data_IF_508739554876
#
_entry.id   IF_508739554876
#
_cell.length_a   1.000
_cell.length_b   1.000
_cell.length_c   1.000
_cell.angle_alpha   90.00
_cell.angle_beta   90.00
_cell.angle_gamma   90.00
#
_symmetry.space_group_name_H-M   'P 1'
#
loop_
_entity.id
_entity.type
_entity.pdbx_description
1 polymer ?
#
# COMPACT_ATOMS: atom_id res chain seq x y z
N UNK A 1 0.06 5.10 20.54
CA UNK A 1 0.30 3.52 19.45
C UNK A 1 -0.05 4.42 18.32
N UNK A 2 1.01 3.67 17.40
CA UNK A 2 0.50 3.65 15.89
C UNK A 2 -0.54 2.43 15.52
N UNK A 3 -1.35 2.74 14.46
CA UNK A 3 -2.16 1.53 14.13
C UNK A 3 -1.36 0.62 13.59
N UNK A 4 -1.63 -0.88 13.86
CA UNK A 4 -0.88 -2.15 12.70
C UNK A 4 -1.03 -1.64 11.17
N UNK A 5 -2.31 -1.40 10.81
CA UNK A 5 -2.49 -1.26 9.37
C UNK A 5 -3.32 0.41 9.04
N UNK A 6 -3.66 0.80 7.94
CA UNK A 6 -4.53 1.48 7.47
C UNK A 6 -6.26 1.38 7.94
N UNK A 7 -6.53 -0.07 7.48
CA UNK A 7 -7.63 -0.20 8.08
C UNK A 7 -8.25 -0.45 10.34
N UNK A 8 -7.12 -0.30 10.50
CA UNK A 8 -6.93 0.12 11.75
C UNK A 8 -7.33 1.35 12.17
N UNK A 9 -6.43 2.63 11.06
CA UNK A 9 -6.42 3.70 11.15
C UNK A 9 -7.41 4.11 10.66
N UNK A 10 -8.40 3.53 9.75
CA UNK A 10 -9.43 4.30 9.49
C UNK A 10 -10.67 3.96 10.55
N UNK A 11 -10.52 2.65 11.14
CA UNK A 11 -11.60 2.49 12.52
C UNK A 11 -11.07 3.51 13.94
N UNK A 12 -10.29 3.64 13.23
CA UNK A 12 -9.83 4.85 14.62
C UNK A 12 -10.39 6.31 14.66
N UNK A 13 -10.90 6.70 13.56
CA UNK A 13 -11.28 8.13 12.73
C UNK A 13 -11.15 8.89 11.85
N UNK A 14 -9.61 8.24 11.50
CA UNK A 14 -8.48 8.87 10.39
C UNK A 14 -9.04 8.46 9.06
N UNK A 15 -9.80 9.41 8.40
CA UNK A 15 -10.41 9.28 7.43
C UNK A 15 -9.94 9.89 5.93
N UNK A 16 -8.92 10.66 6.38
CA UNK A 16 -8.58 11.44 5.07
C UNK A 16 -7.44 10.34 4.58
N UNK A 17 -7.33 10.44 3.12
CA UNK A 17 -6.28 9.46 2.61
C UNK A 17 -4.73 10.43 2.34
N UNK A 18 -3.13 9.75 2.17
CA UNK A 18 -2.55 10.32 2.82
C UNK A 18 -1.91 9.04 3.21
N UNK A 19 0.00 10.08 3.48
CA UNK A 19 0.64 8.94 4.34
C UNK A 19 0.95 9.10 6.02
N UNK A 20 1.00 7.41 6.39
CA UNK A 20 0.64 7.53 8.16
C UNK A 20 1.93 6.57 8.10
N UNK A 21 1.89 6.14 9.43
CA UNK A 21 3.13 5.51 10.25
C UNK A 21 2.22 4.60 10.49
N UNK A 22 2.23 3.27 10.56
CA UNK A 22 2.25 1.75 10.81
C UNK A 22 2.98 0.91 11.31
N UNK A 23 2.49 0.09 12.26
CA UNK A 23 3.36 -0.59 13.24
C UNK A 23 2.62 -2.26 13.24
N UNK A 24 2.58 -2.89 12.27
CA UNK A 24 1.99 -3.98 12.03
C UNK A 24 2.51 -4.92 13.24
N UNK A 25 3.54 -5.14 13.30
CA UNK A 25 4.48 -6.39 14.83
C UNK A 25 5.07 -5.70 15.42
N UNK A 26 6.46 -6.13 16.19
CA UNK A 26 7.02 -5.93 17.47
C UNK A 26 8.36 -5.11 16.70
N UNK A 27 9.07 -5.46 15.63
CA UNK A 27 9.65 -4.22 14.36
C UNK A 27 9.15 -2.91 14.36
N UNK A 28 10.54 -1.77 13.92
CA UNK A 28 10.66 -0.96 13.84
C UNK A 28 9.03 0.09 12.85
N UNK A 29 8.18 0.72 13.18
CA UNK A 29 7.25 0.99 12.64
C UNK A 29 7.53 1.94 10.97
N UNK A 30 7.10 1.95 9.85
CA UNK A 30 7.29 2.34 8.47
C UNK A 30 6.03 3.49 8.37
N UNK A 31 6.39 4.03 6.73
CA UNK A 31 5.20 4.93 6.41
C UNK A 31 4.74 4.10 5.10
N UNK A 32 3.61 4.27 5.18
CA UNK A 32 2.50 3.89 4.12
C UNK A 32 1.41 5.13 3.49
N UNK A 33 0.98 4.66 2.15
CA UNK A 33 -0.02 5.38 1.99
C UNK A 33 -1.36 4.53 2.28
N UNK A 34 -2.18 5.26 2.91
CA UNK A 34 -3.79 4.84 2.84
C UNK A 34 -4.46 5.37 2.22
N UNK A 35 -4.98 4.76 1.57
CA UNK A 35 -6.52 4.98 0.42
C UNK A 35 -7.43 4.70 1.60
N UNK A 36 -8.09 6.30 2.34
CA UNK A 36 -9.31 6.22 3.13
C UNK A 36 -10.64 6.34 2.13
N UNK A 37 -10.52 6.10 0.42
CA UNK A 37 -11.37 6.62 -0.17
C UNK A 37 -12.35 5.01 -0.47
N UNK A 38 -13.14 5.15 -0.48
CA UNK A 38 -14.23 3.88 -1.36
C UNK A 38 -14.22 2.73 -0.63
N UNK A 39 -14.88 2.79 0.71
CA UNK A 39 -15.11 1.48 1.68
C UNK A 39 -13.57 2.22 3.01
N UNK A 40 -12.57 3.07 2.66
CA UNK A 40 -11.85 3.07 3.48
C UNK A 40 -10.68 2.02 4.00
N UNK A 41 -9.42 2.51 4.76
CA UNK A 41 -8.94 1.37 5.11
C UNK A 41 -7.38 0.78 4.44
N UNK A 42 -7.37 1.15 2.90
CA UNK A 42 -6.59 0.70 2.05
C UNK A 42 -4.79 0.73 2.52
N UNK A 43 -4.16 -0.47 2.07
CA UNK A 43 -2.54 -0.01 2.55
C UNK A 43 -2.33 0.30 0.84
N UNK A 44 -1.85 1.30 0.18
CA UNK A 44 -1.46 1.19 -0.97
C UNK A 44 -0.09 0.60 -0.84
N UNK A 45 0.46 -0.34 -1.87
CA UNK A 45 1.98 -0.79 -1.70
C UNK A 45 2.63 -0.56 -2.76
N UNK A 46 1.70 -0.64 -4.16
CA UNK A 46 2.27 -0.41 -5.25
C UNK A 46 1.18 0.95 -6.23
N UNK A 47 2.37 2.03 -6.95
CA UNK A 47 1.67 3.18 -7.53
C UNK A 47 2.05 3.18 -8.58
N UNK A 48 1.53 3.39 -9.96
CA UNK A 48 1.56 4.19 -10.93
C UNK A 48 0.94 4.97 -11.68
N UNK A 49 1.15 5.98 -11.96
CA UNK A 49 0.47 7.33 -12.79
C UNK A 49 1.25 7.57 -13.75
N UNK A 50 2.37 7.99 -14.18
CA UNK A 50 3.20 9.15 -15.01
C UNK A 50 4.50 8.38 -15.80
N UNK A 51 5.03 7.61 -15.08
CA UNK A 51 6.12 7.00 -15.49
C UNK A 51 7.29 7.24 -15.40
N UNK A 52 7.35 8.47 -13.92
CA UNK A 52 8.07 9.19 -13.46
C UNK A 52 8.95 8.15 -12.60
N UNK A 53 9.00 7.17 -12.17
CA UNK A 53 9.83 6.62 -11.58
C UNK A 53 9.88 4.90 -12.22
N UNK A 54 11.74 4.66 -12.67
CA UNK A 54 12.02 3.49 -13.17
C UNK A 54 12.10 2.33 -11.77
N UNK A 55 10.68 1.21 -12.81
CA UNK A 55 10.38 -0.19 -11.95
C UNK A 55 11.39 -1.12 -12.28
N UNK A 56 12.49 -0.93 -13.41
CA UNK A 56 13.35 -1.70 -14.26
C UNK A 56 14.59 -2.23 -12.89
N UNK A 57 14.21 -2.41 -11.84
CA UNK A 57 15.31 -2.46 -10.73
C UNK A 57 15.63 -3.85 -10.32
N UNK A 58 17.08 -3.97 -9.53
CA UNK A 58 17.16 -5.03 -9.04
C UNK A 58 16.67 -5.78 -7.80
N UNK A 59 16.57 -6.61 -7.30
CA UNK A 59 16.20 -7.39 -6.36
C UNK A 59 16.17 -6.66 -4.73
N UNK A 60 17.21 -6.70 -5.18
CA UNK A 60 17.04 -5.56 -3.67
C UNK A 60 16.30 -4.32 -3.09
N UNK A 61 16.65 -3.61 -4.55
CA UNK A 61 15.93 -2.57 -4.23
C UNK A 61 14.10 -2.48 -4.00
N UNK A 62 13.37 -4.07 -5.00
CA UNK A 62 12.29 -4.50 -4.60
C UNK A 62 11.95 -5.14 -3.25
N UNK A 63 13.19 -5.59 -2.67
CA UNK A 63 13.19 -5.96 -1.46
C UNK A 63 13.19 -4.56 -0.16
N UNK A 64 14.02 -3.64 -0.37
CA UNK A 64 13.69 -2.61 0.48
C UNK A 64 12.99 -1.77 0.13
N UNK A 65 12.44 -1.26 -1.17
CA UNK A 65 11.39 -0.72 -1.62
C UNK A 65 11.85 0.52 -2.42
N UNK A 66 11.19 1.59 -2.89
CA UNK A 66 11.67 3.00 -4.08
C UNK A 66 10.60 3.57 -4.33
N UNK A 67 10.63 4.87 -4.72
CA UNK A 67 9.89 6.00 -4.96
C UNK A 67 9.66 6.68 -3.62
N UNK A 68 8.05 7.46 -4.37
CA UNK A 68 7.84 8.42 -3.50
C UNK A 68 6.12 7.94 -3.10
N UNK A 69 5.91 7.49 -1.36
CA UNK A 69 4.97 7.14 -1.36
C UNK A 69 3.53 8.29 -1.28
N UNK A 70 3.69 9.96 -2.26
CA UNK A 70 3.04 10.47 -2.62
C UNK A 70 3.18 10.76 -4.12
N UNK A 71 3.76 9.81 -4.48
CA UNK A 71 4.37 10.14 -6.32
C UNK A 71 3.99 8.11 -6.66
N UNK A 72 4.72 7.90 -7.26
CA UNK A 72 5.04 6.71 -8.06
C UNK A 72 6.09 5.81 -6.89
N UNK A 73 5.51 4.35 -6.78
CA UNK A 73 6.56 3.54 -5.50
C UNK A 73 6.21 2.42 -5.35
N UNK A 74 7.12 1.67 -5.16
CA UNK A 74 7.32 0.36 -4.58
C UNK A 74 7.15 -0.11 -2.90
N UNK A 75 6.36 -0.16 -1.86
CA UNK A 75 6.45 -0.45 -0.50
C UNK A 75 7.48 -0.94 -0.29
N UNK A 76 7.73 -2.31 -0.84
CA UNK A 76 9.01 -3.05 -0.67
C UNK A 76 8.37 -4.59 -0.15
N UNK A 77 9.22 -5.65 -0.56
CA UNK A 77 8.50 -6.77 0.10
C UNK A 77 8.49 -7.54 1.21
N UNK A 78 9.41 -6.73 2.10
CA UNK A 78 9.59 -6.91 3.28
C UNK A 78 8.18 -6.29 4.26
N UNK A 79 8.14 -4.88 4.08
CA UNK A 79 7.09 -4.69 4.47
C UNK A 79 6.16 -4.71 4.19
N UNK A 80 5.67 -5.32 2.85
CA UNK A 80 4.59 -6.17 2.32
C UNK A 80 4.25 -7.79 3.15
N UNK A 81 5.37 -8.36 3.46
CA UNK A 81 5.28 -9.78 4.08
C UNK A 81 4.83 -9.05 5.32
N UNK A 82 5.38 -8.60 6.46
CA UNK A 82 5.18 -7.50 7.51
C UNK A 82 3.67 -7.15 8.22
N UNK A 83 2.84 -6.82 6.58
CA UNK A 83 1.18 -6.81 6.71
C UNK A 83 0.10 -7.80 6.57
N UNK A 84 1.02 -8.43 5.23
CA UNK A 84 -0.07 -9.55 5.14
C UNK A 84 0.42 -11.06 6.39
N UNK A 85 1.43 -11.03 7.06
CA UNK A 85 1.95 -12.22 7.39
C UNK A 85 1.08 -12.53 9.08
N UNK A 86 0.15 -13.43 8.90
CA UNK A 86 -0.65 -13.95 9.97
C UNK A 86 -2.27 -12.87 9.62
N UNK A 87 -2.07 -12.17 9.01
CA UNK A 87 -3.41 -11.84 8.51
C UNK A 87 -4.62 -12.34 7.50
N UNK A 88 -6.10 -12.35 7.82
CA UNK A 88 -6.56 -12.23 6.11
C UNK A 88 -6.81 -10.78 5.46
N UNK A 89 -5.73 -10.77 4.36
CA UNK A 89 -5.52 -9.20 3.86
C UNK A 89 -6.40 -9.86 2.49
N UNK A 90 -7.17 -9.20 2.20
CA UNK A 90 -7.42 -8.89 0.41
C UNK A 90 -6.93 -8.36 -0.35
N UNK A 91 -6.65 -8.71 -1.42
CA UNK A 91 -5.96 -8.04 -2.33
C UNK A 91 -7.05 -6.99 -3.58
N UNK A 92 -6.82 -5.32 -3.82
CA UNK A 92 -7.64 -4.89 -4.82
C UNK A 92 -6.58 -4.34 -5.81
N UNK A 93 -6.80 -4.58 -6.89
CA UNK A 93 -6.16 -3.82 -8.41
C UNK A 93 -6.98 -3.01 -9.08
N UNK A 94 -6.58 -1.84 -9.16
CA UNK A 94 -6.96 -0.73 -9.46
C UNK A 94 -6.47 -0.19 -11.23
N UNK A 95 -6.81 -0.57 -11.89
CA UNK A 95 -6.00 -0.05 -13.49
C UNK A 95 -7.00 0.67 -14.24
N UNK A 96 -6.14 1.83 -14.80
CA UNK A 96 -6.98 2.32 -15.49
C UNK A 96 -6.43 2.70 -17.19
N UNK A 97 -7.25 2.76 -17.84
CA UNK A 97 -6.47 2.79 -19.20
C UNK A 97 -5.78 4.28 -19.80
N UNK A 98 -5.52 4.43 -21.11
CA UNK A 98 -4.95 5.98 -21.75
C UNK A 98 -6.42 6.64 -21.89
N UNK A 99 -7.49 6.03 -22.45
CA UNK A 99 -8.84 6.93 -22.34
C UNK A 99 -9.51 7.34 -20.79
N UNK A 100 -8.68 7.06 -20.18
CA UNK A 100 -9.37 7.58 -18.45
C UNK A 100 -10.18 6.19 -17.91
N UNK A 101 -10.63 4.94 -18.82
CA UNK A 101 -11.59 3.96 -18.06
C UNK A 101 -11.17 3.06 -16.92
N UNK A 102 -11.34 3.05 -16.23
CA UNK A 102 -10.72 2.57 -14.71
C UNK A 102 -11.78 1.38 -14.45
N UNK A 103 -10.65 0.20 -13.76
CA UNK A 103 -11.62 -1.25 -13.87
C UNK A 103 -10.53 -1.73 -12.63
N UNK A 104 -11.82 -2.48 -12.08
CA UNK A 104 -10.71 -2.65 -10.82
C UNK A 104 -11.06 -4.78 -10.37
N UNK A 105 -9.92 -5.32 -9.96
CA UNK A 105 -9.99 -6.90 -9.63
C UNK A 105 -9.64 -6.67 -8.19
N UNK A 106 -10.69 -7.90 -7.43
CA UNK A 106 -10.26 -8.09 -6.29
C UNK A 106 -10.10 -9.64 -5.87
N UNK A 107 -9.35 -9.85 -4.92
CA UNK A 107 -8.72 -11.08 -4.56
C UNK A 107 -8.68 -11.31 -2.86
N UNK A 108 -9.74 -12.12 -2.57
CA UNK A 108 -10.16 -12.62 -1.24
C UNK A 108 -8.76 -12.81 -0.32
N UNK A 109 -7.65 -13.73 -0.76
CA UNK A 109 -6.61 -13.87 0.11
C UNK A 109 -5.02 -13.02 -0.54
N UNK A 110 -4.26 -12.63 -0.26
CA UNK A 110 -2.82 -12.29 -0.55
C UNK A 110 -2.50 -12.04 1.00
N UNK A 111 -1.16 -13.36 0.51
CA UNK A 111 -0.33 -13.31 1.58
C UNK A 111 1.38 -13.33 1.16
#
# INVERSE_FOLDING_TARGET
CFPHNCKEAYENGKVCSGVYTVKPDELPAFKVYCDMSNGGGWTVFQRRMDGSVNFYLNWADYKKGFGDLKGEFWLGLNKINRLTAGQSTRLRVDMADFNGNKRFATYSKFN
#
